data_IF_413711143812
#
_entry.id   IF_413711143812
#
_cell.length_a   1.000
_cell.length_b   1.000
_cell.length_c   1.000
_cell.angle_alpha   90.00
_cell.angle_beta   90.00
_cell.angle_gamma   90.00
#
_symmetry.space_group_name_H-M   'P 1'
#
loop_
_entity.id
_entity.type
_entity.pdbx_description
1 polymer ?
#
# COMPACT_ATOMS: atom_id res chain seq x y z
N UNK A 1 -12.60 -17.70 4.57
CA UNK A 1 -13.07 -16.35 3.98
C UNK A 1 -14.27 -15.72 4.85
N UNK A 2 -15.28 -16.81 4.88
CA UNK A 2 -16.67 -16.44 5.63
C UNK A 2 -16.02 -15.75 7.13
N UNK A 3 -15.49 -16.58 7.50
CA UNK A 3 -14.56 -16.16 9.02
C UNK A 3 -14.73 -14.40 9.59
N UNK A 4 -13.31 -14.58 8.32
CA UNK A 4 -13.01 -12.77 7.95
C UNK A 4 -14.39 -12.00 7.93
N UNK A 5 -15.01 -12.43 7.42
CA UNK A 5 -16.52 -11.12 6.70
C UNK A 5 -16.78 -11.69 7.96
N UNK A 6 -17.02 -12.50 8.91
CA UNK A 6 -17.95 -12.64 10.07
C UNK A 6 -17.63 -11.37 11.26
N UNK A 7 -15.99 -11.37 11.10
CA UNK A 7 -15.39 -10.72 12.16
C UNK A 7 -15.74 -9.06 11.77
N UNK A 8 -15.46 -8.81 10.33
CA UNK A 8 -15.64 -7.62 9.15
C UNK A 8 -17.12 -7.52 9.52
N UNK A 9 -17.79 -7.76 9.88
CA UNK A 9 -19.25 -7.68 10.79
C UNK A 9 -19.91 -7.53 11.88
N UNK A 10 -18.93 -7.87 12.81
CA UNK A 10 -19.00 -7.44 14.11
C UNK A 10 -18.81 -6.45 14.54
N UNK A 11 -17.38 -6.06 14.03
CA UNK A 11 -16.55 -5.01 14.39
C UNK A 11 -16.94 -3.34 13.08
N UNK A 12 -17.43 -2.25 13.63
CA UNK A 12 -17.76 -1.15 13.06
C UNK A 12 -16.59 -0.58 12.72
N UNK A 13 -15.44 -0.96 13.47
CA UNK A 13 -13.80 -0.02 12.79
C UNK A 13 -12.76 -0.85 12.15
N UNK A 14 -13.45 -2.16 11.30
CA UNK A 14 -12.54 -3.24 11.15
C UNK A 14 -11.65 -2.86 10.01
N UNK A 15 -10.20 -3.28 10.21
CA UNK A 15 -9.55 -2.92 9.07
C UNK A 15 -8.98 -4.06 8.51
N UNK A 16 -9.03 -4.15 6.95
CA UNK A 16 -8.39 -5.09 6.15
C UNK A 16 -7.25 -4.87 5.89
N UNK A 17 -6.52 -3.85 6.57
CA UNK A 17 -5.16 -3.49 6.03
C UNK A 17 -4.30 -4.21 7.57
N UNK A 18 -5.02 -4.83 8.59
CA UNK A 18 -4.27 -5.50 9.29
C UNK A 18 -4.18 -6.80 9.22
N UNK A 19 -5.37 -7.60 8.40
CA UNK A 19 -5.60 -9.10 7.59
C UNK A 19 -4.36 -9.38 7.08
N UNK A 20 -4.36 -10.60 7.02
CA UNK A 20 -3.54 -11.77 5.70
C UNK A 20 -4.21 -12.56 5.98
N UNK A 21 -4.28 -13.54 4.61
CA UNK A 21 -4.51 -14.95 4.41
C UNK A 21 -3.02 -15.66 3.76
N UNK A 22 -2.49 -16.73 4.44
CA UNK A 22 -1.48 -17.34 4.24
C UNK A 22 -1.87 -18.86 3.43
N UNK A 23 -1.13 -18.88 2.28
CA UNK A 23 -1.11 -20.27 1.74
C UNK A 23 0.67 -20.71 2.26
N UNK A 24 0.79 -21.93 1.44
CA UNK A 24 1.92 -22.82 1.06
C UNK A 24 2.75 -21.75 -0.19
N UNK A 25 1.80 -21.89 -1.25
CA UNK A 25 2.43 -21.27 -3.16
C UNK A 25 1.10 -20.56 -3.20
N UNK A 26 1.79 -19.40 -4.14
CA UNK A 26 0.95 -18.77 -4.88
C UNK A 26 -0.36 -19.42 -5.24
N UNK A 27 -0.48 -20.02 -5.96
CA UNK A 27 -1.44 -20.69 -7.24
C UNK A 27 -3.08 -21.06 -6.25
N UNK A 28 -2.75 -20.94 -4.63
CA UNK A 28 -3.66 -21.28 -4.13
C UNK A 28 -4.50 -19.82 -3.65
N UNK A 29 -3.65 -19.36 -3.41
CA UNK A 29 -4.29 -17.66 -3.18
C UNK A 29 -5.58 -17.23 -4.37
N UNK A 30 -4.99 -17.38 -5.70
CA UNK A 30 -5.62 -17.17 -6.59
C UNK A 30 -7.37 -17.00 -6.50
N UNK A 31 -8.31 -18.05 -5.82
CA UNK A 31 -9.35 -18.20 -5.59
C UNK A 31 -10.09 -17.19 -4.42
N UNK A 32 -9.02 -17.10 -3.72
CA UNK A 32 -8.85 -16.09 -2.55
C UNK A 32 -9.11 -14.76 -3.07
N UNK A 33 -8.28 -14.30 -3.91
CA UNK A 33 -8.37 -13.12 -4.57
C UNK A 33 -9.94 -13.06 -5.88
N UNK A 34 -9.83 -13.71 -6.53
CA UNK A 34 -11.27 -13.75 -6.93
C UNK A 34 -12.17 -13.22 -6.15
N UNK A 35 -12.90 -14.20 -4.88
CA UNK A 35 -13.23 -14.30 -4.25
C UNK A 35 -13.48 -12.19 -3.57
N UNK A 36 -12.59 -11.85 -3.12
CA UNK A 36 -11.97 -10.59 -2.86
C UNK A 36 -12.74 -9.40 -4.03
N UNK A 37 -12.25 -9.61 -4.66
CA UNK A 37 -12.58 -8.70 -5.83
C UNK A 37 -14.36 -8.84 -6.42
N UNK A 38 -14.43 -9.96 -5.91
CA UNK A 38 -16.15 -10.16 -6.37
C UNK A 38 -17.34 -9.20 -4.98
N UNK A 39 -16.91 -9.72 -4.42
CA UNK A 39 -17.27 -9.24 -2.78
C UNK A 39 -17.09 -7.76 -2.21
N UNK A 40 -15.93 -6.96 -2.97
CA UNK A 40 -15.46 -5.66 -2.91
C UNK A 40 -14.54 -5.55 -1.81
N UNK A 41 -14.03 -6.28 -1.53
CA UNK A 41 -13.08 -6.33 -0.12
C UNK A 41 -11.59 -6.15 -0.95
N UNK A 42 -10.96 -4.68 -0.25
CA UNK A 42 -9.97 -4.21 -0.46
C UNK A 42 -8.99 -5.61 0.00
N UNK A 43 -7.65 -6.00 -1.23
CA UNK A 43 -6.79 -7.23 -1.29
C UNK A 43 -5.73 -6.62 -2.01
N UNK A 44 -4.50 -6.87 -1.47
CA UNK A 44 -3.13 -6.94 -2.30
C UNK A 44 -2.69 -8.09 -1.68
N UNK A 45 -2.05 -8.47 -3.45
CA UNK A 45 -1.09 -9.40 -3.75
C UNK A 45 0.62 -9.37 -3.25
N UNK A 46 1.19 -10.44 -1.94
CA UNK A 46 2.42 -9.75 -1.87
C UNK A 46 3.69 -9.70 -2.62
N UNK A 47 3.08 -10.24 -4.15
CA UNK A 47 3.99 -10.79 -5.39
C UNK A 47 3.81 -9.63 -6.09
N UNK A 48 3.01 -8.75 -6.06
CA UNK A 48 2.34 -7.41 -7.36
C UNK A 48 3.21 -6.44 -6.79
N UNK A 49 3.81 -6.14 -7.56
CA UNK A 49 4.64 -4.80 -7.53
C UNK A 49 3.73 -3.48 -7.84
N UNK A 50 3.21 -2.97 -7.27
CA UNK A 50 2.19 -1.90 -7.37
C UNK A 50 2.90 -0.96 -8.46
N UNK A 51 2.68 -0.44 -9.44
CA UNK A 51 3.14 0.61 -10.57
C UNK A 51 3.63 1.61 -9.08
N UNK A 52 5.01 1.70 -10.06
CA UNK A 52 5.90 3.12 -8.95
C UNK A 52 4.85 3.94 -9.00
N UNK A 53 4.44 4.65 -7.81
CA UNK A 53 4.21 5.99 -7.63
C UNK A 53 4.74 7.20 -7.92
N UNK A 54 6.15 6.93 -8.78
CA UNK A 54 6.92 7.44 -9.24
C UNK A 54 6.84 8.11 -10.89
N UNK A 55 6.41 6.76 -11.56
CA UNK A 55 5.84 6.64 -13.00
C UNK A 55 4.74 6.95 -13.26
N UNK A 56 3.83 6.89 -12.62
CA UNK A 56 2.72 7.94 -12.48
C UNK A 56 2.36 9.04 -13.28
N UNK A 57 1.05 9.21 -14.44
CA UNK A 57 1.73 10.70 -15.09
C UNK A 57 1.10 11.68 -14.62
N UNK A 58 0.75 11.76 -13.35
CA UNK A 58 0.57 12.69 -12.48
C UNK A 58 1.37 13.38 -11.90
N UNK A 59 2.25 12.14 -10.98
CA UNK A 59 3.18 12.21 -10.24
C UNK A 59 4.61 12.78 -10.77
N UNK A 60 4.48 12.55 -12.30
CA UNK A 60 5.84 12.87 -13.29
C UNK A 60 5.45 14.70 -13.52
N UNK A 61 3.88 14.57 -13.96
CA UNK A 61 3.23 15.97 -14.23
C UNK A 61 3.59 17.32 -13.16
N UNK A 62 3.47 16.38 -11.78
CA UNK A 62 3.70 17.57 -10.79
C UNK A 62 5.22 18.12 -10.44
N UNK A 63 6.07 16.50 -10.47
CA UNK A 63 7.65 16.52 -10.13
C UNK A 63 8.13 17.24 -11.34
N UNK A 64 7.61 17.53 -12.57
CA UNK A 64 8.32 18.91 -13.71
C UNK A 64 7.76 20.29 -13.55
N UNK A 65 6.76 19.92 -12.86
CA UNK A 65 6.04 21.71 -12.51
C UNK A 65 7.00 22.14 -11.84
N UNK A 66 7.09 21.22 -10.30
CA UNK A 66 8.01 21.72 -9.15
C UNK A 66 9.41 21.87 -9.94
N UNK A 67 10.15 21.38 -10.84
CA UNK A 67 11.03 21.60 -11.04
C UNK A 67 11.79 23.36 -11.90
N UNK A 68 10.08 23.05 -12.60
CA UNK A 68 10.21 24.28 -13.47
C UNK A 68 9.56 25.32 -12.60
N UNK A 69 9.41 25.65 -11.37
CA UNK A 69 9.35 26.66 -10.78
C UNK A 69 10.66 27.60 -10.49
N UNK A 70 10.58 28.96 -10.80
CA UNK A 70 11.32 30.15 -10.66
C UNK A 70 12.12 30.24 -9.26
N UNK A 71 11.20 30.02 -8.37
CA UNK A 71 11.10 29.92 -6.66
C UNK A 71 11.63 28.70 -6.29
N UNK A 72 12.76 28.54 -5.73
CA UNK A 72 13.13 26.93 -5.31
C UNK A 72 12.62 26.94 -4.03
N UNK A 73 11.77 27.65 -3.49
CA UNK A 73 11.16 27.57 -2.08
C UNK A 73 9.67 26.94 -2.82
N UNK A 74 8.62 26.06 -1.82
CA UNK A 74 7.28 26.11 -1.94
C UNK A 74 6.75 25.74 -0.42
N UNK A 75 5.62 25.98 -0.41
CA UNK A 75 4.53 26.58 0.56
C UNK A 75 3.58 25.60 0.50
N UNK A 76 3.02 24.60 1.49
CA UNK A 76 1.81 23.74 0.99
C UNK A 76 0.56 24.24 0.20
N UNK A 77 -0.03 25.37 0.67
CA UNK A 77 -0.68 26.26 -0.65
C UNK A 77 -0.85 26.07 -1.94
N UNK A 78 0.92 25.96 -2.49
CA UNK A 78 1.28 25.77 -3.88
C UNK A 78 0.84 24.40 -3.98
N UNK A 79 1.39 23.77 -3.22
CA UNK A 79 1.50 22.57 -3.79
C UNK A 79 -0.51 21.83 -3.75
N UNK A 80 -1.07 22.36 -2.62
CA UNK A 80 -2.74 22.13 -3.19
C UNK A 80 -3.25 23.04 -4.40
N UNK A 81 -3.06 23.99 -4.31
CA UNK A 81 -3.09 25.09 -5.72
C UNK A 81 -3.05 24.12 -7.22
N UNK A 82 -2.33 23.36 -6.73
CA UNK A 82 -1.59 22.38 -8.11
C UNK A 82 -2.57 21.24 -8.26
N UNK A 83 -2.50 20.58 -7.39
CA UNK A 83 -3.43 19.52 -7.38
C UNK A 83 -4.94 19.76 -6.97
N UNK A 84 -5.57 20.83 -7.08
CA UNK A 84 -6.81 21.43 -7.15
C UNK A 84 -7.23 21.64 -8.58
N UNK A 85 -5.88 22.01 -9.09
CA UNK A 85 -6.42 22.25 -10.41
C UNK A 85 -6.21 21.29 -11.34
N UNK A 86 -6.14 20.09 -11.27
CA UNK A 86 -6.02 18.67 -11.84
C UNK A 86 -7.64 18.18 -11.67
N UNK A 87 -8.22 17.46 -12.31
CA UNK A 87 -9.30 16.40 -12.25
C UNK A 87 -9.27 15.15 -11.16
N UNK A 88 -10.05 15.09 -10.43
CA UNK A 88 -10.17 14.20 -9.05
C UNK A 88 -9.89 12.70 -9.72
N UNK A 89 -9.55 12.00 -9.08
CA UNK A 89 -8.81 11.07 -9.49
C UNK A 89 -8.05 9.86 -9.13
N UNK A 90 -8.23 8.49 -8.28
CA UNK A 90 -7.30 7.81 -7.21
C UNK A 90 -5.64 8.27 -6.94
N UNK A 91 -4.95 8.99 -8.27
CA UNK A 91 -3.90 9.53 -8.56
C UNK A 91 -3.60 10.77 -7.79
N UNK A 92 -4.93 11.99 -8.34
CA UNK A 92 -4.47 13.17 -7.54
C UNK A 92 -5.26 13.06 -6.22
N UNK A 93 -5.65 11.35 -5.54
CA UNK A 93 -6.05 12.02 -3.97
C UNK A 93 -4.99 11.63 -3.57
N UNK A 94 -3.85 10.50 -3.93
CA UNK A 94 -2.69 9.73 -3.56
C UNK A 94 -1.74 11.31 -3.38
N UNK A 95 -1.94 11.77 -4.22
CA UNK A 95 -0.25 13.12 -4.44
C UNK A 95 -1.37 13.97 -3.35
N UNK A 96 -2.57 14.25 -2.78
CA UNK A 96 -3.56 14.78 -1.61
C UNK A 96 -2.65 14.31 -0.51
N UNK A 97 -3.04 12.73 0.00
CA UNK A 97 -2.35 12.55 0.88
C UNK A 97 -1.27 12.42 1.40
N UNK A 98 -0.42 12.20 0.18
CA UNK A 98 1.03 13.20 0.59
C UNK A 98 1.36 14.18 0.83
N UNK A 99 0.21 15.47 0.18
CA UNK A 99 0.95 16.54 0.78
C UNK A 99 0.62 16.82 2.44
N UNK A 100 -0.71 16.04 2.73
CA UNK A 100 -1.38 16.26 3.62
C UNK A 100 -0.28 15.88 4.80
N UNK A 101 0.67 14.65 4.50
CA UNK A 101 1.32 13.38 5.67
C UNK A 101 2.46 14.81 5.80
N UNK A 102 3.14 15.39 4.31
CA UNK A 102 4.16 16.32 4.18
C UNK A 102 3.79 17.62 5.36
N UNK A 103 2.65 18.43 5.27
CA UNK A 103 2.28 19.43 5.87
C UNK A 103 1.94 19.18 7.36
N UNK A 104 1.82 17.84 7.74
CA UNK A 104 1.75 17.67 9.22
C UNK A 104 3.39 17.45 9.73
N UNK A 105 4.28 16.63 8.95
CA UNK A 105 5.66 16.66 8.90
C UNK A 105 6.15 18.37 9.32
N UNK A 106 5.91 19.35 8.24
CA UNK A 106 6.44 20.39 8.27
C UNK A 106 5.74 21.45 9.36
N UNK A 107 4.92 21.41 10.15
CA UNK A 107 3.73 22.67 10.38
C UNK A 107 3.82 23.65 9.29
N UNK A 108 3.30 23.16 7.99
CA UNK A 108 2.98 24.09 6.76
C UNK A 108 4.04 24.95 6.58
N UNK A 109 5.81 25.04 6.87
CA UNK A 109 6.80 25.58 6.64
C UNK A 109 7.01 25.58 5.06
N UNK A 110 7.48 26.88 4.52
CA UNK A 110 8.04 26.79 3.50
C UNK A 110 9.12 25.83 3.45
N UNK A 111 9.53 24.74 2.34
CA UNK A 111 10.77 23.86 2.01
C UNK A 111 11.32 24.47 0.55
N UNK A 112 12.20 23.86 0.59
CA UNK A 112 13.17 23.27 -0.83
C UNK A 112 12.47 22.82 -1.17
N UNK A 113 12.26 23.00 -2.81
CA UNK A 113 11.84 22.29 -3.96
C UNK A 113 12.49 20.95 -3.97
N UNK A 114 13.94 20.67 -4.15
CA UNK A 114 14.41 19.61 -3.89
C UNK A 114 14.38 18.74 -2.62
N UNK A 115 13.83 19.37 -1.72
CA UNK A 115 13.70 18.33 -0.43
C UNK A 115 12.51 17.86 -0.53
N UNK A 116 11.66 18.69 -0.69
CA UNK A 116 10.09 18.04 -0.96
C UNK A 116 10.01 17.14 -1.94
N UNK A 117 11.04 17.04 -3.01
CA UNK A 117 11.16 16.06 -4.69
C UNK A 117 11.45 14.76 -3.53
N UNK A 118 12.67 14.95 -3.16
CA UNK A 118 13.19 13.58 -1.91
C UNK A 118 12.09 12.98 -1.18
N UNK A 119 11.66 13.67 -0.23
CA UNK A 119 10.75 13.44 0.52
C UNK A 119 9.22 12.43 0.00
N UNK A 120 9.16 13.43 -1.14
CA UNK A 120 7.78 12.61 -2.13
C UNK A 120 8.45 11.37 -2.59
N UNK A 121 9.46 11.21 -2.97
CA UNK A 121 10.17 9.93 -3.41
C UNK A 121 10.26 8.49 -2.52
N UNK A 122 10.80 9.55 -1.33
CA UNK A 122 10.40 8.01 0.04
C UNK A 122 9.54 7.77 0.26
N UNK A 123 8.48 8.83 -0.12
CA UNK A 123 7.16 8.10 0.44
C UNK A 123 6.47 7.71 -0.05
N UNK A 124 7.00 7.67 -1.84
CA UNK A 124 6.54 6.81 -2.99
C UNK A 124 6.92 6.13 -2.76
N UNK A 125 8.26 5.48 -1.80
CA UNK A 125 8.69 4.15 -1.86
C UNK A 125 7.98 3.36 -0.36
N UNK A 126 7.42 4.16 0.29
CA UNK A 126 7.04 3.73 1.70
C UNK A 126 5.71 3.29 1.50
N UNK A 127 4.46 4.19 0.29
CA UNK A 127 3.49 3.74 0.18
C UNK A 127 3.26 2.53 -0.43
N UNK A 128 3.94 2.36 -1.17
CA UNK A 128 4.49 0.96 -1.76
C UNK A 128 4.15 -0.12 -0.77
N UNK A 129 4.91 -0.10 0.05
CA UNK A 129 5.13 -1.07 0.83
C UNK A 129 4.49 -1.58 1.99
N UNK A 130 3.30 -0.12 2.24
CA UNK A 130 2.47 -0.20 2.94
C UNK A 130 0.98 -1.32 2.52
N UNK A 131 0.56 -1.86 3.70
CA UNK A 131 -0.65 -2.67 3.26
C UNK A 131 -1.69 -1.74 3.24
N UNK A 132 -2.84 -1.97 2.36
CA UNK A 132 -3.90 -1.11 2.21
C UNK A 132 -5.29 -1.54 1.87
N UNK A 133 -5.27 -3.24 2.63
CA UNK A 133 -6.28 -4.45 1.96
C UNK A 133 -6.16 -5.54 2.71
N UNK A 134 -6.53 -6.61 2.69
CA UNK A 134 -6.22 -7.84 2.75
C UNK A 134 -5.22 -8.48 2.25
N UNK A 135 -4.02 -8.70 2.90
CA UNK A 135 -2.87 -9.05 2.07
C UNK A 135 -2.84 -10.83 1.88
N UNK A 136 -2.82 -11.11 0.98
CA UNK A 136 -2.41 -12.22 0.52
C UNK A 136 -0.94 -12.49 -0.13
N UNK A 137 -0.42 -13.79 0.45
CA UNK A 137 1.07 -14.14 0.39
C UNK A 137 1.86 -15.53 1.27
N UNK A 138 2.82 -15.89 0.50
CA UNK A 138 2.96 -17.36 1.31
C UNK A 138 3.76 -16.88 2.38
N UNK A 139 3.50 -18.25 3.59
CA UNK A 139 4.14 -18.74 4.60
C UNK A 139 5.57 -18.01 4.57
N UNK A 140 6.03 -18.45 3.39
CA UNK A 140 7.85 -17.94 3.13
C UNK A 140 7.77 -16.15 3.38
N UNK A 141 6.71 -15.32 2.33
CA UNK A 141 7.02 -13.97 2.95
C UNK A 141 5.83 -13.65 4.09
N UNK A 142 5.72 -14.23 4.46
CA UNK A 142 4.96 -14.26 6.16
C UNK A 142 6.14 -13.68 7.27
N UNK A 143 7.46 -14.33 6.73
CA UNK A 143 8.39 -14.28 8.12
C UNK A 143 8.47 -12.92 8.13
N UNK A 144 8.41 -12.65 9.79
CA UNK A 144 8.62 -10.89 10.16
C UNK A 144 7.47 -10.19 10.17
N UNK A 145 6.58 -10.72 9.23
CA UNK A 145 5.43 -9.99 9.63
C UNK A 145 4.51 -10.09 10.69
N UNK A 146 3.31 -8.89 11.24
CA UNK A 146 2.15 -9.07 12.06
C UNK A 146 1.03 -8.65 11.55
N UNK A 147 0.06 -8.84 12.01
CA UNK A 147 -1.38 -8.97 11.53
C UNK A 147 -2.32 -9.57 12.64
N UNK A 148 -3.03 -8.48 12.84
CA UNK A 148 -4.60 -8.98 13.84
C UNK A 148 -5.08 -9.98 13.66
N UNK A 149 -5.55 -10.48 12.58
CA UNK A 149 -5.97 -11.68 12.07
C UNK A 149 -5.53 -12.04 10.94
N UNK A 150 -5.25 -13.66 11.29
CA UNK A 150 -4.96 -14.42 10.01
C UNK A 150 -5.47 -15.55 9.89
N UNK A 151 -5.97 -16.09 8.31
CA UNK A 151 -6.64 -17.19 8.18
C UNK A 151 -5.11 -18.49 7.28
N UNK A 152 -5.15 -19.60 7.20
CA UNK A 152 -3.78 -20.29 6.86
C UNK A 152 -5.00 -21.26 6.09
N UNK A 153 -4.38 -21.04 4.57
CA UNK A 153 -5.23 -21.83 3.83
C UNK A 153 -4.33 -23.18 4.03
N UNK A 154 -5.26 -24.64 3.89
CA UNK A 154 -4.89 -26.15 3.85
C UNK A 154 -4.58 -26.72 2.82
N UNK A 155 -4.00 -25.96 1.71
CA UNK A 155 -3.85 -26.34 0.41
C UNK A 155 -2.28 -26.15 0.78
N UNK A 156 -1.77 -28.02 0.61
CA UNK A 156 -0.15 -28.25 0.10
C UNK A 156 0.88 -28.40 0.95
N UNK A 157 0.34 -28.33 2.16
CA UNK A 157 1.30 -28.29 3.31
C UNK A 157 2.03 -30.04 4.04
N UNK A 158 1.21 -30.75 3.30
CA UNK A 158 1.61 -32.34 3.28
C UNK A 158 3.19 -32.75 2.51
N UNK A 159 3.85 -31.51 1.37
CA UNK A 159 4.54 -31.99 0.61
C UNK A 159 5.55 -31.02 1.25
N UNK A 160 6.49 -32.14 2.54
CA UNK A 160 8.03 -31.69 3.42
C UNK A 160 8.58 -31.63 1.55
N UNK A 161 9.08 -30.17 1.68
CA UNK A 161 10.43 -29.88 1.09
C UNK A 161 11.72 -30.66 1.28
N UNK A 162 12.58 -31.07 0.65
CA UNK A 162 13.60 -31.54 1.56
C UNK A 162 14.56 -30.04 2.08
N UNK A 163 14.35 -29.12 2.07
CA UNK A 163 14.89 -28.38 2.93
C UNK A 163 14.43 -27.66 3.94
N UNK A 164 13.50 -28.33 4.54
CA UNK A 164 12.56 -27.79 5.23
C UNK A 164 13.10 -28.90 6.93
N UNK A 165 13.75 -28.18 7.61
CA UNK A 165 14.26 -28.29 9.43
C UNK A 165 13.10 -29.54 9.86
N UNK A 166 13.36 -30.71 10.14
CA UNK A 166 12.80 -31.11 10.54
C UNK A 166 12.51 -31.28 11.80
N UNK A 167 13.24 -30.18 12.68
CA UNK A 167 13.14 -30.07 14.14
C UNK A 167 12.53 -28.84 14.39
N UNK A 168 11.79 -28.07 13.56
CA UNK A 168 10.98 -26.99 13.87
C UNK A 168 9.87 -27.49 14.67
N UNK A 169 9.55 -26.99 15.92
CA UNK A 169 8.37 -27.44 16.55
C UNK A 169 7.29 -27.19 16.46
#
# INVERSE_FOLDING_TARGET
MTELQRLAGLSSNWDWSTCAVIAREWKYLDPVRAFCETYHIPVQMGNEEIPSFWHLRETREFVEWLRGRDTRLVEGADLADWVDAHPPGPWIELLREALDEHALETGGAEVPVDHFIEWLAEWGRDIRRRQRGLLLLTAHRAKGLEFDHIAVLDGGWDKVDRSEDPDAP
#
